data_IF_144463669891
#
_entry.id   IF_144463669891
#
_cell.length_a   1.000
_cell.length_b   1.000
_cell.length_c   1.000
_cell.angle_alpha   90.00
_cell.angle_beta   90.00
_cell.angle_gamma   90.00
#
_symmetry.space_group_name_H-M   'P 1'
#
loop_
_entity.id
_entity.type
_entity.pdbx_description
1 polymer ?
#
# COMPACT_ATOMS: atom_id res chain seq x y z
N UNK A 1 -33.82 9.83 -20.90
CA UNK A 1 -34.03 8.15 -20.42
C UNK A 1 -32.31 8.07 -20.55
N UNK A 2 -32.23 7.86 -19.78
CA UNK A 2 -31.10 7.15 -19.06
C UNK A 2 -30.88 5.58 -19.79
N UNK A 3 -29.52 5.35 -20.50
CA UNK A 3 -29.66 4.19 -21.16
C UNK A 3 -28.98 2.96 -20.23
N UNK A 4 -29.70 1.63 -21.12
CA UNK A 4 -28.95 0.57 -19.78
C UNK A 4 -28.56 -0.14 -19.86
N UNK A 5 -26.94 1.01 -19.79
CA UNK A 5 -25.66 0.46 -20.63
C UNK A 5 -24.44 1.31 -19.08
N UNK A 6 -25.44 2.24 -18.34
CA UNK A 6 -25.04 2.96 -16.70
C UNK A 6 -25.05 2.03 -15.45
N UNK A 7 -25.72 0.82 -15.62
CA UNK A 7 -26.14 0.30 -14.26
C UNK A 7 -24.54 0.39 -13.62
N UNK A 8 -23.96 0.41 -12.62
CA UNK A 8 -22.78 0.09 -11.91
C UNK A 8 -22.85 -1.34 -11.69
N UNK A 9 -22.11 -1.80 -12.26
CA UNK A 9 -21.40 -3.50 -12.16
C UNK A 9 -21.07 -3.68 -10.67
N UNK A 10 -22.05 -4.47 -10.36
CA UNK A 10 -22.11 -4.63 -8.72
C UNK A 10 -20.31 -5.09 -9.10
N UNK A 11 -19.81 -4.80 -7.57
CA UNK A 11 -18.77 -4.99 -7.75
C UNK A 11 -18.77 -6.52 -6.74
N UNK A 12 -17.75 -7.58 -7.01
CA UNK A 12 -18.21 -9.14 -7.19
C UNK A 12 -18.05 -9.36 -5.35
N UNK A 13 -18.47 -10.22 -4.31
CA UNK A 13 -18.86 -10.47 -3.48
C UNK A 13 -16.65 -10.92 -2.72
N UNK A 14 -16.74 -10.30 -1.78
CA UNK A 14 -15.13 -10.30 -1.16
C UNK A 14 -15.04 -11.16 -1.03
N UNK A 15 -13.57 -12.07 -1.28
CA UNK A 15 -12.86 -13.10 -0.79
C UNK A 15 -12.46 -13.42 0.78
N UNK A 16 -11.79 -12.13 0.72
CA UNK A 16 -11.21 -11.97 2.12
C UNK A 16 -12.10 -11.60 3.49
N UNK A 17 -12.01 -11.65 4.46
CA UNK A 17 -12.99 -10.97 5.78
C UNK A 17 -11.97 -10.77 6.68
N UNK A 18 -12.06 -10.02 8.06
CA UNK A 18 -11.27 -9.93 8.73
C UNK A 18 -10.49 -11.50 10.10
N UNK A 19 -11.33 -12.65 9.72
CA UNK A 19 -10.55 -13.59 9.78
C UNK A 19 -10.08 -14.47 8.99
N UNK A 20 -9.59 -14.03 7.66
CA UNK A 20 -8.28 -14.52 6.92
C UNK A 20 -7.18 -13.73 7.13
N UNK A 21 -6.76 -13.16 8.37
CA UNK A 21 -5.80 -12.10 8.85
C UNK A 21 -5.60 -13.07 10.10
N UNK A 22 -4.92 -13.70 10.29
CA UNK A 22 -4.70 -14.32 11.59
C UNK A 22 -3.11 -13.72 12.02
N UNK A 23 -2.88 -13.63 13.22
CA UNK A 23 -1.76 -13.07 14.00
C UNK A 23 -0.49 -14.00 13.34
N UNK A 24 0.21 -13.28 12.77
CA UNK A 24 1.79 -13.97 12.35
C UNK A 24 1.58 -14.42 10.81
N UNK A 25 0.34 -14.27 10.24
CA UNK A 25 0.49 -14.26 9.22
C UNK A 25 1.47 -13.43 8.30
N UNK A 26 2.08 -13.94 6.87
CA UNK A 26 3.03 -13.36 6.21
C UNK A 26 2.49 -13.93 4.78
N UNK A 27 2.63 -12.45 4.11
CA UNK A 27 2.32 -12.68 2.32
C UNK A 27 3.19 -11.90 1.67
N UNK A 28 3.95 -12.57 0.51
CA UNK A 28 4.24 -11.78 -0.23
C UNK A 28 3.93 -11.56 -1.42
N UNK A 29 3.97 -10.82 -2.16
CA UNK A 29 3.11 -10.02 -3.67
C UNK A 29 3.51 -8.86 -4.45
N UNK A 30 3.24 -8.53 -5.23
CA UNK A 30 3.31 -7.80 -6.11
C UNK A 30 4.69 -7.68 -6.87
N UNK A 31 4.57 -6.95 -8.28
CA UNK A 31 5.67 -6.67 -8.58
C UNK A 31 5.97 -5.50 -9.15
N UNK A 32 6.02 -4.10 -9.15
CA UNK A 32 5.74 -2.66 -9.91
C UNK A 32 7.09 -2.46 -9.96
N UNK A 33 7.71 -2.57 -11.36
CA UNK A 33 8.48 -1.35 -12.03
C UNK A 33 8.49 -0.06 -11.84
N UNK A 34 9.54 0.56 -11.45
CA UNK A 34 9.38 2.05 -11.35
C UNK A 34 10.10 2.88 -12.74
N UNK A 35 9.53 3.28 -13.42
CA UNK A 35 9.64 4.22 -14.66
C UNK A 35 9.91 5.44 -14.26
N UNK A 36 11.09 5.99 -15.63
CA UNK A 36 11.33 7.34 -14.92
C UNK A 36 10.24 8.61 -15.25
N UNK A 37 9.04 7.69 -16.13
CA UNK A 37 8.02 8.60 -16.48
C UNK A 37 6.99 9.02 -15.15
N UNK A 38 6.68 7.56 -14.73
CA UNK A 38 5.49 7.81 -13.72
C UNK A 38 6.33 8.60 -12.47
N UNK A 39 7.91 8.10 -11.97
CA UNK A 39 8.31 9.31 -11.01
C UNK A 39 8.62 10.75 -11.61
N UNK A 40 8.68 11.15 -12.42
CA UNK A 40 8.82 12.28 -12.62
C UNK A 40 7.47 13.16 -12.88
N UNK A 41 6.20 12.06 -13.32
CA UNK A 41 4.45 12.86 -13.26
C UNK A 41 4.31 12.60 -11.85
N UNK A 42 4.82 12.02 -10.80
CA UNK A 42 4.09 12.06 -9.33
C UNK A 42 4.53 13.15 -8.93
N UNK A 43 5.94 13.63 -9.20
CA UNK A 43 6.69 14.34 -8.42
C UNK A 43 6.00 16.17 -9.37
N UNK A 44 5.68 16.41 -10.08
CA UNK A 44 5.10 17.09 -10.79
C UNK A 44 4.20 17.70 -9.79
N UNK A 45 2.63 16.58 -9.68
CA UNK A 45 1.57 16.32 -9.21
C UNK A 45 1.90 16.95 -7.78
N UNK A 46 2.55 16.25 -7.41
CA UNK A 46 2.55 16.30 -5.30
C UNK A 46 3.98 16.23 -4.92
N UNK A 47 4.98 15.98 -5.08
CA UNK A 47 6.65 16.13 -4.68
C UNK A 47 7.07 17.52 -5.61
N UNK A 48 7.13 18.15 -5.78
CA UNK A 48 8.13 19.36 -6.88
C UNK A 48 9.16 19.35 -6.55
N UNK A 49 10.04 19.01 -5.28
CA UNK A 49 11.25 19.18 -5.21
C UNK A 49 12.22 19.16 -6.60
N UNK A 50 13.24 19.69 -6.76
CA UNK A 50 14.06 19.69 -7.76
C UNK A 50 14.70 18.84 -8.40
N UNK A 51 15.11 17.77 -7.03
CA UNK A 51 16.19 16.45 -7.04
C UNK A 51 15.07 15.22 -7.00
N UNK A 52 13.72 15.30 -7.43
CA UNK A 52 12.93 14.44 -7.96
C UNK A 52 11.90 15.07 -9.33
N UNK A 53 12.86 16.19 -10.00
CA UNK A 53 12.16 16.41 -11.25
C UNK A 53 13.17 16.69 -12.04
N UNK A 54 14.82 16.71 -11.72
CA UNK A 54 15.57 17.13 -12.92
C UNK A 54 17.33 16.14 -11.96
N UNK A 55 17.97 15.88 -13.03
CA UNK A 55 19.00 14.58 -13.32
C UNK A 55 20.15 15.80 -12.66
N UNK A 56 20.67 16.93 -12.88
CA UNK A 56 21.44 17.79 -11.97
C UNK A 56 21.56 17.87 -10.88
N UNK A 57 20.01 18.32 -10.68
CA UNK A 57 19.91 18.61 -9.04
C UNK A 57 19.85 17.66 -8.36
N UNK A 58 19.41 16.25 -8.87
CA UNK A 58 19.41 14.87 -8.33
C UNK A 58 20.93 14.84 -8.01
N UNK A 59 21.75 14.84 -9.09
CA UNK A 59 23.51 14.18 -8.43
C UNK A 59 23.54 15.24 -7.49
N UNK A 60 23.48 16.65 -7.60
CA UNK A 60 24.07 17.43 -6.44
C UNK A 60 23.33 17.21 -4.89
N UNK A 61 22.60 16.16 -4.85
CA UNK A 61 21.84 15.83 -3.54
C UNK A 61 22.66 14.61 -2.95
N UNK A 62 21.57 14.74 -2.01
CA UNK A 62 21.80 13.13 -1.31
C UNK A 62 21.35 11.61 -1.86
N UNK A 63 20.77 12.16 -3.14
CA UNK A 63 20.25 11.13 -4.04
C UNK A 63 21.22 10.16 -4.73
N UNK A 64 21.88 11.26 -5.09
CA UNK A 64 23.08 11.14 -6.45
C UNK A 64 22.65 10.67 -7.46
N UNK A 65 21.32 10.69 -7.57
CA UNK A 65 20.31 10.50 -9.11
C UNK A 65 18.98 10.46 -8.70
N UNK A 66 18.67 10.84 -9.58
CA UNK A 66 16.68 11.01 -9.69
C UNK A 66 16.12 9.49 -8.91
N UNK A 67 15.22 10.11 -8.16
CA UNK A 67 14.82 9.34 -7.04
C UNK A 67 13.32 9.71 -7.14
N UNK A 68 12.75 8.53 -6.86
CA UNK A 68 11.69 8.93 -6.57
C UNK A 68 10.82 9.62 -5.20
N UNK A 69 10.05 10.46 -5.45
CA UNK A 69 9.60 10.94 -3.72
C UNK A 69 8.91 9.71 -3.06
N UNK A 70 9.18 9.98 -1.97
CA UNK A 70 8.74 8.75 -0.80
C UNK A 70 7.33 8.59 -0.85
N UNK A 71 6.60 9.63 -1.33
CA UNK A 71 5.34 9.74 -1.11
C UNK A 71 4.76 8.68 -2.33
N UNK A 72 5.64 9.02 -3.11
CA UNK A 72 5.53 7.97 -4.39
C UNK A 72 5.31 6.38 -4.26
N UNK A 73 6.71 5.94 -3.39
CA UNK A 73 7.20 4.67 -2.82
C UNK A 73 5.79 4.10 -2.42
N UNK A 74 5.09 5.35 -1.47
CA UNK A 74 3.90 4.47 -0.62
C UNK A 74 2.66 4.26 -1.25
N UNK A 75 2.07 5.09 -2.56
CA UNK A 75 1.38 5.08 -3.36
C UNK A 75 1.91 3.78 -4.28
N UNK A 76 2.99 3.67 -4.57
CA UNK A 76 3.40 2.21 -5.33
C UNK A 76 2.95 1.15 -4.56
N UNK A 77 3.24 1.35 -2.87
CA UNK A 77 3.26 -0.08 -2.14
C UNK A 77 1.45 0.23 -2.13
N UNK A 78 1.16 0.89 -1.91
CA UNK A 78 -0.60 1.42 -1.91
C UNK A 78 -1.48 0.25 -3.18
N UNK A 79 -0.47 0.40 -4.40
CA UNK A 79 -1.10 -0.11 -5.68
C UNK A 79 -0.87 -1.60 -5.48
N UNK A 80 0.23 -2.12 -4.85
CA UNK A 80 0.23 -3.70 -4.87
C UNK A 80 -0.53 -4.42 -3.30
N UNK A 81 -0.62 -3.24 -2.53
CA UNK A 81 -1.57 -3.66 -1.19
C UNK A 81 -2.85 -3.59 -2.03
N UNK A 82 -3.56 -3.50 -2.88
CA UNK A 82 -5.01 -2.93 -3.59
C UNK A 82 -4.93 -4.48 -4.35
N UNK A 83 -3.82 -4.75 -5.18
CA UNK A 83 -4.43 -5.90 -6.21
C UNK A 83 -3.54 -7.25 -5.62
N UNK A 84 -2.77 -7.70 -4.45
CA UNK A 84 -2.36 -8.38 -3.82
C UNK A 84 -3.61 -8.74 -2.98
N UNK A 85 -4.40 -8.17 -2.30
CA UNK A 85 -5.66 -8.71 -1.17
C UNK A 85 -6.91 -7.32 -1.18
N UNK A 86 -6.72 -6.11 -1.15
CA UNK A 86 -7.53 -5.59 -0.68
C UNK A 86 -8.91 -5.35 -1.81
N UNK A 87 -8.55 -5.41 -3.08
CA UNK A 87 -9.98 -5.55 -4.19
C UNK A 87 -10.20 -6.68 -4.05
N UNK A 88 -10.30 -7.72 -3.05
CA UNK A 88 -10.56 -8.84 -2.93
C UNK A 88 -11.38 -8.88 -1.74
N UNK A 89 -10.98 -7.97 -0.93
CA UNK A 89 -11.05 -7.83 0.66
C UNK A 89 -12.72 -7.25 0.99
N UNK A 90 -13.39 -7.38 2.33
CA UNK A 90 -14.18 -6.92 2.54
C UNK A 90 -13.90 -5.28 3.74
N UNK A 91 -12.58 -4.90 2.83
CA UNK A 91 -11.95 -3.64 3.04
C UNK A 91 -13.21 -2.04 3.34
N UNK A 92 -12.51 -2.11 4.75
CA UNK A 92 -13.59 -0.92 5.22
C UNK A 92 -12.66 0.56 5.35
N UNK A 93 -11.54 0.21 4.42
CA UNK A 93 -10.61 1.47 5.29
C UNK A 93 -9.56 1.25 6.25
N UNK A 94 -9.00 2.45 6.45
CA UNK A 94 -7.64 2.77 7.67
C UNK A 94 -7.90 4.23 8.66
N UNK A 95 -8.10 3.87 9.62
CA UNK A 95 -8.07 4.77 10.79
C UNK A 95 -6.56 5.26 10.41
N UNK A 96 -5.18 5.15 10.10
CA UNK A 96 -4.67 5.85 9.73
C UNK A 96 -3.23 4.81 9.69
N UNK A 97 -2.18 5.62 9.54
CA UNK A 97 -0.52 4.97 9.79
C UNK A 97 0.18 5.52 11.17
N UNK A 98 0.62 4.53 12.11
CA UNK A 98 1.38 4.75 12.94
C UNK A 98 2.65 5.07 12.75
N UNK A 99 3.39 4.30 11.86
CA UNK A 99 4.75 4.56 11.94
C UNK A 99 4.99 4.44 9.91
N UNK A 100 5.29 5.03 9.50
CA UNK A 100 6.27 5.49 8.21
C UNK A 100 8.23 5.68 8.60
N UNK A 101 8.59 4.27 7.47
CA UNK A 101 9.96 4.58 7.71
C UNK A 101 10.39 4.66 6.26
N UNK A 102 11.24 5.69 5.04
CA UNK A 102 11.72 5.68 4.01
C UNK A 102 13.16 5.27 4.16
N UNK A 103 13.66 3.82 4.19
CA UNK A 103 14.99 3.28 4.83
C UNK A 103 16.07 3.54 3.26
N UNK A 104 15.47 3.34 2.11
CA UNK A 104 16.58 3.44 1.31
C UNK A 104 16.02 4.71 0.50
N UNK A 105 16.53 5.11 -0.67
CA UNK A 105 15.80 5.99 -1.60
C UNK A 105 15.38 4.70 -3.05
N UNK A 106 14.62 5.05 -3.61
CA UNK A 106 13.57 4.37 -4.94
C UNK A 106 14.23 4.93 -6.30
N UNK A 107 14.40 4.30 -7.10
CA UNK A 107 15.31 5.15 -8.81
C UNK A 107 14.35 4.16 -9.84
N UNK A 108 14.41 5.22 -10.56
CA UNK A 108 14.11 4.41 -12.02
C UNK A 108 14.61 3.05 -12.37
N UNK A 109 14.08 2.26 -12.40
CA UNK A 109 14.28 0.95 -12.75
C UNK A 109 14.23 -0.14 -11.52
N UNK A 110 14.07 0.22 -10.42
CA UNK A 110 14.00 -0.71 -9.57
C UNK A 110 12.64 -1.45 -9.82
N UNK A 111 12.70 -2.84 -9.07
CA UNK A 111 11.40 -3.51 -9.07
C UNK A 111 10.84 -3.70 -7.64
N UNK A 112 9.58 -3.15 -7.37
CA UNK A 112 9.61 -2.99 -6.01
C UNK A 112 8.45 -4.85 -5.95
N UNK A 113 8.58 -5.04 -4.46
CA UNK A 113 7.56 -6.22 -3.83
C UNK A 113 7.42 -5.92 -2.64
N UNK A 114 5.95 -6.36 -1.78
CA UNK A 114 5.60 -6.48 -0.71
C UNK A 114 5.80 -7.63 0.01
N UNK A 115 6.44 -7.47 1.50
CA UNK A 115 6.32 -8.32 2.36
C UNK A 115 5.35 -7.74 3.48
N UNK A 116 3.87 -8.44 3.52
CA UNK A 116 2.68 -7.62 4.67
C UNK A 116 3.32 -9.13 5.81
N UNK A 117 3.07 -8.46 7.13
CA UNK A 117 2.89 -9.13 8.59
C UNK A 117 2.35 -9.23 9.26
N UNK A 118 0.86 -9.97 9.46
CA UNK A 118 -0.49 -9.64 10.41
C UNK A 118 0.19 -9.28 11.86
N UNK A 119 0.67 -8.34 12.76
CA UNK A 119 0.82 -8.17 14.43
C UNK A 119 -0.24 -8.36 14.99
N UNK A 120 -0.96 -7.92 14.49
CA UNK A 120 -2.38 -7.81 15.99
C UNK A 120 -3.53 -8.12 14.87
N UNK A 121 -4.75 -8.59 15.72
CA UNK A 121 -6.00 -9.08 14.68
C UNK A 121 -7.07 -8.91 16.27
N UNK A 122 -7.88 -7.98 16.25
CA UNK A 122 -8.93 -7.76 16.97
C UNK A 122 -10.33 -7.14 16.59
N UNK A 123 -11.39 -7.46 17.17
CA UNK A 123 -12.75 -7.04 17.02
C UNK A 123 -12.54 -6.00 17.54
N UNK A 124 -13.46 -4.75 16.91
CA UNK A 124 -13.79 -3.58 17.26
C UNK A 124 -14.35 -3.54 18.43
N UNK A 125 -14.04 -3.45 19.44
CA UNK A 125 -14.94 -3.24 20.89
C UNK A 125 -16.73 -1.69 20.61
N UNK A 126 -16.11 -0.99 19.36
CA UNK A 126 -17.61 -0.15 19.57
C UNK A 126 -18.26 -0.66 18.13
N UNK A 127 -18.11 -1.51 17.43
CA UNK A 127 -18.50 -2.26 15.71
C UNK A 127 -18.74 -3.77 16.09
N UNK A 128 -18.97 -4.91 16.75
CA UNK A 128 -19.07 -5.58 17.05
C UNK A 128 -18.80 -6.65 15.35
N UNK A 129 -19.52 -5.92 14.20
CA UNK A 129 -19.58 -6.45 12.65
C UNK A 129 -17.97 -6.19 12.05
N UNK A 130 -17.01 -5.72 13.00
CA UNK A 130 -15.50 -4.68 12.13
C UNK A 130 -14.58 -5.72 13.22
N UNK A 131 -13.66 -6.06 12.30
CA UNK A 131 -12.35 -6.34 13.10
C UNK A 131 -11.25 -5.34 12.27
N UNK A 132 -10.10 -5.46 13.46
CA UNK A 132 -9.27 -4.24 13.37
C UNK A 132 -7.90 -5.10 12.94
N UNK A 133 -7.34 -4.90 11.77
CA UNK A 133 -5.90 -5.75 12.08
C UNK A 133 -4.88 -4.81 11.56
N UNK A 134 -3.88 -4.85 12.87
CA UNK A 134 -2.50 -4.08 12.17
C UNK A 134 -1.63 -5.19 12.20
N UNK A 135 -1.49 -4.56 10.52
CA UNK A 135 -0.22 -4.82 9.96
C UNK A 135 1.06 -4.23 9.81
N UNK A 136 2.56 -4.97 9.86
CA UNK A 136 3.99 -4.63 9.01
C UNK A 136 3.48 -4.64 7.04
N UNK A 137 3.76 -3.50 7.14
CA UNK A 137 4.01 -3.59 5.46
C UNK A 137 5.48 -3.34 5.26
N UNK A 138 6.38 -4.19 4.02
CA UNK A 138 7.91 -4.27 4.20
C UNK A 138 7.67 -3.73 2.72
N UNK A 139 8.46 -2.70 1.68
CA UNK A 139 8.36 -2.35 0.53
C UNK A 139 10.16 -3.27 0.45
N UNK A 140 10.07 -3.63 -1.01
CA UNK A 140 11.33 -4.46 -0.85
C UNK A 140 12.10 -4.28 -2.58
N UNK A 141 13.08 -4.00 -2.40
CA UNK A 141 13.87 -3.59 -4.10
C UNK A 141 13.82 -5.19 -4.10
N UNK A 142 14.85 -4.85 -5.99
CA UNK A 142 14.89 -6.39 -6.29
C UNK A 142 16.25 -7.56 -6.25
N UNK A 143 17.01 -6.69 -5.25
CA UNK A 143 18.20 -7.14 -4.60
C UNK A 143 17.67 -7.61 -2.95
N UNK A 144 16.36 -7.63 -2.62
CA UNK A 144 15.80 -7.68 -1.34
C UNK A 144 16.10 -6.96 -0.10
N UNK A 145 16.53 -5.48 -0.56
CA UNK A 145 16.51 -4.05 0.23
C UNK A 145 15.14 -3.62 0.20
N UNK A 146 15.06 -4.11 2.07
CA UNK A 146 14.05 -2.70 2.17
C UNK A 146 14.22 -1.11 2.00
N UNK A 147 13.38 -0.61 1.56
CA UNK A 147 12.85 0.71 1.05
C UNK A 147 11.93 1.42 1.57
N UNK A 148 11.01 0.82 2.31
CA UNK A 148 10.52 1.24 3.20
C UNK A 148 9.55 0.43 3.86
N UNK A 149 9.13 0.67 5.33
CA UNK A 149 8.19 0.44 6.14
C UNK A 149 7.05 1.43 6.47
N UNK A 150 6.30 0.63 6.40
CA UNK A 150 4.78 1.05 7.48
C UNK A 150 3.90 0.16 8.23
N UNK A 151 3.90 0.67 9.58
CA UNK A 151 2.43 -0.03 10.27
C UNK A 151 1.41 0.37 10.81
N UNK A 152 -0.04 0.10 10.30
CA UNK A 152 -0.87 0.47 10.26
C UNK A 152 -1.93 -0.07 10.87
N UNK A 153 -3.51 0.33 10.97
CA UNK A 153 -4.92 -0.41 11.24
C UNK A 153 -5.23 -0.44 10.05
N UNK A 154 -5.90 -1.71 9.44
CA UNK A 154 -7.28 -1.75 8.42
C UNK A 154 -8.12 -2.08 9.06
N UNK A 155 -9.57 -2.14 8.72
CA UNK A 155 -10.72 -2.38 9.25
C UNK A 155 -11.52 -3.47 8.32
N UNK A 156 -11.70 -4.12 8.57
CA UNK A 156 -12.58 -5.60 7.92
C UNK A 156 -13.88 -5.67 8.17
N UNK A 157 -15.04 -6.29 7.33
CA UNK A 157 -15.92 -6.52 7.70
C UNK A 157 -15.81 -8.29 8.26
N UNK A 158 -16.32 -8.12 9.44
CA UNK A 158 -16.69 -10.17 9.86
C UNK A 158 -17.23 -10.69 9.23
N UNK A 159 -17.41 -11.79 9.03
CA UNK A 159 -17.78 -12.82 8.64
C UNK A 159 -19.38 -13.11 9.08
N UNK A 160 -18.66 -13.48 10.73
CA UNK A 160 -19.68 -13.74 12.02
C UNK A 160 -19.57 -12.71 13.03
N UNK A 161 -20.79 -11.39 12.99
CA UNK A 161 -20.44 -10.83 14.37
C UNK A 161 -20.07 -11.77 15.17
N UNK A 162 -19.37 -11.33 16.35
CA UNK A 162 -18.65 -12.11 17.72
C UNK A 162 -20.19 -12.10 18.44
N UNK A 163 -20.51 -13.47 19.37
CA UNK A 163 -21.00 -13.07 20.29
C UNK A 163 -20.51 -12.26 21.46
N UNK A 164 -20.92 -11.61 22.09
CA UNK A 164 -20.37 -11.14 23.20
C UNK A 164 -20.07 -12.34 24.40
#
# INVERSE_FOLDING_TARGET
MTSPADLPVAAPAPRFFWEDFPVGQVREFGRHEVTREAVLAFARDFDPQPFHLDDAAAEASLFGRLAASGWHTCAMAMRMLCEGYLLESASLGSPGIEQLKWLKPVYPGDVLHVRLEVVEARPMASRPTVGLVRSRTTVLNQAGDAVLTMEGLGMFRRRTPGST
#
